data_IF_737014215542
#
_entry.id   IF_737014215542
#
_cell.length_a   1.000
_cell.length_b   1.000
_cell.length_c   1.000
_cell.angle_alpha   90.00
_cell.angle_beta   90.00
_cell.angle_gamma   90.00
#
_symmetry.space_group_name_H-M   'P 1'
#
loop_
_entity.id
_entity.type
_entity.pdbx_description
1 polymer ?
#
# COMPACT_ATOMS: atom_id res chain seq x y z
N UNK A 1 11.97 1.20 7.73
CA UNK A 1 12.26 -0.11 7.38
C UNK A 1 13.53 -0.54 6.81
N UNK A 2 13.68 -0.63 5.14
CA UNK A 2 14.12 -0.64 4.58
C UNK A 2 15.80 -0.57 4.83
N UNK A 3 16.20 0.63 5.50
CA UNK A 3 17.14 0.74 6.25
C UNK A 3 17.72 -0.01 7.73
N UNK A 4 16.75 -0.11 8.39
CA UNK A 4 17.35 -1.80 9.25
C UNK A 4 17.15 -3.09 8.97
N UNK A 5 17.02 -3.55 7.50
CA UNK A 5 17.44 -4.18 7.09
C UNK A 5 18.67 -4.18 6.44
N UNK A 6 19.25 -3.88 5.92
CA UNK A 6 20.53 -2.74 5.12
C UNK A 6 21.14 -3.09 6.49
N UNK A 7 21.38 -2.63 7.60
CA UNK A 7 22.13 -2.50 8.51
C UNK A 7 22.15 -4.06 9.42
N UNK A 8 20.92 -4.98 8.96
CA UNK A 8 21.36 -6.06 9.39
C UNK A 8 22.09 -7.03 8.57
N UNK A 9 21.82 -6.85 6.95
CA UNK A 9 23.12 -7.59 6.02
C UNK A 9 24.26 -6.95 6.39
N UNK A 10 24.77 -5.66 6.31
CA UNK A 10 26.08 -5.00 6.75
C UNK A 10 26.12 -5.39 8.12
N UNK A 11 25.62 -5.59 8.88
CA UNK A 11 26.19 -6.23 10.31
C UNK A 11 26.88 -7.57 10.30
N UNK A 12 25.72 -8.73 9.68
CA UNK A 12 26.25 -9.63 8.95
C UNK A 12 27.71 -9.80 8.37
N UNK A 13 27.85 -9.16 7.47
CA UNK A 13 28.78 -8.77 6.39
C UNK A 13 30.07 -8.56 7.15
N UNK A 14 30.10 -7.32 8.28
CA UNK A 14 31.20 -7.26 9.37
C UNK A 14 31.22 -8.62 9.82
N UNK A 15 31.02 -9.24 10.52
CA UNK A 15 31.01 -10.63 10.92
C UNK A 15 31.48 -11.32 10.22
N UNK A 16 31.10 -11.95 8.64
CA UNK A 16 31.87 -13.28 8.39
C UNK A 16 33.23 -12.20 7.28
N UNK A 17 33.43 -11.34 7.88
CA UNK A 17 35.12 -10.47 7.22
C UNK A 17 36.09 -10.63 8.15
N UNK A 18 37.41 -11.04 8.07
CA UNK A 18 38.45 -11.53 8.35
C UNK A 18 38.73 -10.39 9.58
N UNK A 19 39.49 -10.47 10.69
CA UNK A 19 39.21 -9.79 12.04
C UNK A 19 39.97 -8.78 11.54
N UNK A 20 41.02 -8.46 11.03
CA UNK A 20 41.99 -7.31 10.21
C UNK A 20 41.36 -6.44 9.36
N UNK A 21 40.34 -6.67 8.73
CA UNK A 21 39.39 -5.54 7.68
C UNK A 21 38.18 -5.16 8.78
N UNK A 22 37.96 -6.17 9.25
CA UNK A 22 36.72 -5.32 10.37
C UNK A 22 36.30 -3.86 10.82
N UNK A 23 37.94 -3.32 11.33
CA UNK A 23 37.81 -1.68 11.66
C UNK A 23 37.30 -0.69 10.00
N UNK A 24 37.91 -1.41 9.31
CA UNK A 24 38.22 -0.61 7.82
C UNK A 24 36.60 -0.83 7.46
N UNK A 25 36.16 -2.08 7.29
CA UNK A 25 34.52 -2.14 6.77
C UNK A 25 33.49 -0.91 7.84
N UNK A 26 33.41 -1.19 9.05
CA UNK A 26 32.40 -0.55 10.19
C UNK A 26 33.13 1.29 9.82
N UNK A 27 33.84 1.66 9.42
CA UNK A 27 34.37 2.96 9.42
C UNK A 27 34.05 3.10 8.46
N UNK A 28 33.82 2.38 7.19
CA UNK A 28 33.57 2.84 5.81
C UNK A 28 31.69 3.06 6.05
N UNK A 29 31.49 1.99 6.94
CA UNK A 29 29.43 2.11 6.84
C UNK A 29 29.34 3.38 7.68
N UNK A 30 30.08 3.89 9.02
CA UNK A 30 29.63 5.04 9.57
C UNK A 30 30.19 5.98 8.61
N UNK A 31 31.34 6.79 7.94
CA UNK A 31 31.40 7.56 7.23
C UNK A 31 30.21 7.62 5.85
N UNK A 32 30.31 6.41 5.10
CA UNK A 32 28.70 6.79 4.69
C UNK A 32 27.62 6.62 4.57
N UNK A 33 27.14 6.05 6.33
CA UNK A 33 26.15 6.76 6.90
C UNK A 33 25.81 7.95 7.41
N UNK A 34 27.10 8.77 8.31
CA UNK A 34 26.68 9.92 8.33
C UNK A 34 26.64 10.66 7.18
N UNK A 35 28.02 10.57 6.16
CA UNK A 35 27.17 11.48 4.54
C UNK A 35 26.15 10.99 4.23
N UNK A 36 25.40 9.83 4.15
CA UNK A 36 24.55 9.78 3.59
C UNK A 36 22.67 10.35 4.48
N UNK A 37 23.16 10.69 5.78
CA UNK A 37 22.31 11.81 6.76
C UNK A 37 22.50 12.83 6.68
N UNK A 38 23.48 13.02 5.70
CA UNK A 38 23.99 14.68 6.69
C UNK A 38 23.30 15.22 4.62
N UNK A 39 23.46 13.98 3.54
CA UNK A 39 22.73 14.78 2.19
C UNK A 39 21.82 14.14 2.04
N UNK A 40 20.93 13.74 3.33
CA UNK A 40 19.40 13.42 3.14
C UNK A 40 18.86 14.93 4.29
N UNK A 41 19.58 15.41 5.02
CA UNK A 41 19.47 16.61 5.62
C UNK A 41 18.37 17.61 5.57
N UNK A 42 18.34 18.05 4.11
CA UNK A 42 17.10 18.91 3.97
C UNK A 42 15.73 18.18 3.72
N UNK A 43 15.59 17.24 3.87
CA UNK A 43 14.19 16.31 3.61
C UNK A 43 14.09 16.27 4.87
N UNK A 44 14.96 15.43 5.86
CA UNK A 44 14.54 15.04 7.44
C UNK A 44 14.46 16.08 8.63
N UNK A 45 15.20 17.26 8.30
CA UNK A 45 15.48 18.30 9.21
C UNK A 45 14.47 18.64 9.39
N UNK A 46 14.02 19.16 8.04
CA UNK A 46 13.16 20.15 7.89
C UNK A 46 11.72 19.58 8.62
N UNK A 47 11.16 18.08 8.70
CA UNK A 47 10.46 17.55 9.03
C UNK A 47 10.50 17.28 10.28
N UNK A 48 11.82 17.49 10.77
CA UNK A 48 11.92 17.12 12.22
C UNK A 48 11.59 18.60 12.96
N UNK A 49 12.04 19.52 12.27
CA UNK A 49 11.83 21.08 13.04
C UNK A 49 10.12 21.32 13.12
N UNK A 50 9.39 20.61 11.87
CA UNK A 50 7.94 21.01 12.10
C UNK A 50 7.52 20.11 12.95
N UNK A 51 7.89 19.23 13.51
CA UNK A 51 7.32 18.16 14.52
C UNK A 51 6.68 19.00 15.45
N UNK A 52 7.37 19.81 16.25
CA UNK A 52 6.96 20.12 17.76
C UNK A 52 5.54 20.84 17.64
N UNK A 53 5.33 22.08 16.45
CA UNK A 53 4.62 22.95 15.98
C UNK A 53 3.14 22.23 15.24
N UNK A 54 3.38 21.25 15.15
CA UNK A 54 2.59 20.43 14.15
C UNK A 54 1.42 19.59 15.06
N UNK A 55 0.39 19.11 14.11
CA UNK A 55 -0.46 17.81 14.54
C UNK A 55 -0.17 16.72 13.37
N UNK A 56 0.44 15.56 14.39
CA UNK A 56 0.65 13.98 13.64
C UNK A 56 -0.43 13.42 13.10
N UNK A 57 -1.34 13.63 13.54
CA UNK A 57 -2.81 12.39 13.55
C UNK A 57 -2.17 11.12 14.15
N UNK A 58 -2.84 9.96 13.04
CA UNK A 58 -2.38 8.78 13.76
C UNK A 58 -1.29 8.45 13.47
N UNK A 59 -0.38 9.55 12.92
CA UNK A 59 1.15 8.65 12.94
C UNK A 59 1.98 9.18 14.58
N UNK A 60 1.18 9.68 15.07
CA UNK A 60 1.11 9.90 16.95
C UNK A 60 1.95 8.71 17.16
N UNK A 61 1.33 7.14 17.38
CA UNK A 61 1.72 6.12 17.84
C UNK A 61 0.47 5.19 17.04
N UNK A 62 1.24 4.27 16.24
CA UNK A 62 0.91 3.01 15.48
C UNK A 62 1.25 1.73 16.02
N UNK A 63 2.20 2.30 17.27
CA UNK A 63 2.83 0.78 17.87
C UNK A 63 2.08 -0.56 18.00
N UNK A 64 0.98 -0.93 18.17
CA UNK A 64 0.14 -1.47 18.17
C UNK A 64 -0.71 -1.87 16.75
N UNK A 65 -0.57 -1.05 15.60
CA UNK A 65 -1.57 -1.46 14.40
C UNK A 65 -0.97 -2.97 13.83
N UNK A 66 -1.66 -2.96 13.22
CA UNK A 66 -1.34 -4.59 12.27
C UNK A 66 -2.34 -4.74 11.49
N UNK A 67 -1.89 -5.66 10.71
CA UNK A 67 -2.86 -5.95 9.37
C UNK A 67 -4.39 -6.10 9.76
N UNK A 68 -5.35 -6.05 9.23
CA UNK A 68 -6.85 -5.87 8.86
C UNK A 68 -6.79 -7.43 9.11
N UNK A 69 -7.83 -8.53 9.62
CA UNK A 69 -8.33 -9.41 9.62
C UNK A 69 -8.39 -9.71 8.23
N UNK A 70 -7.99 -10.92 7.46
CA UNK A 70 -7.85 -11.72 6.39
C UNK A 70 -6.80 -10.79 5.24
N UNK A 71 -6.12 -9.50 5.91
CA UNK A 71 -5.22 -9.00 4.50
C UNK A 71 -4.26 -9.95 4.62
N UNK A 72 -3.78 -11.01 5.46
CA UNK A 72 -2.76 -11.93 5.00
C UNK A 72 -2.51 -12.93 3.85
N UNK A 73 -3.82 -13.66 3.49
CA UNK A 73 -4.55 -13.94 2.56
C UNK A 73 -4.23 -13.15 1.14
N UNK A 74 -4.71 -11.69 1.59
CA UNK A 74 -3.89 -11.12 0.11
C UNK A 74 -2.46 -11.58 -0.27
N UNK A 75 -1.43 -11.37 0.75
CA UNK A 75 0.06 -11.78 0.78
C UNK A 75 0.56 -12.85 -0.40
N UNK A 76 -0.61 -13.72 -0.43
CA UNK A 76 0.02 -15.44 -0.74
C UNK A 76 -1.21 -15.40 -2.29
N UNK A 77 -2.37 -14.82 -2.16
CA UNK A 77 -3.23 -14.73 -3.10
C UNK A 77 -3.98 -13.26 -3.83
N UNK A 78 -2.95 -12.29 -4.02
CA UNK A 78 -2.97 -10.78 -4.86
C UNK A 78 -4.46 -10.76 -5.27
N UNK A 79 -5.14 -11.64 -6.24
CA UNK A 79 -6.43 -11.22 -6.38
C UNK A 79 -7.29 -11.91 -5.49
N UNK A 80 -7.81 -12.32 -4.48
CA UNK A 80 -8.71 -12.82 -3.76
C UNK A 80 -9.48 -12.25 -4.06
N UNK A 81 -9.82 -10.64 -3.64
CA UNK A 81 -10.46 -9.46 -3.65
C UNK A 81 -10.91 -9.20 -5.20
N UNK A 82 -10.34 -9.47 -5.68
CA UNK A 82 -10.05 -8.57 -6.99
C UNK A 82 -9.40 -7.87 -7.27
N UNK A 83 -9.17 -6.82 -8.56
CA UNK A 83 -7.87 -6.40 -8.68
C UNK A 83 -8.53 -4.47 -7.77
N UNK A 84 -7.63 -3.61 -7.18
CA UNK A 84 -7.74 -2.43 -6.62
C UNK A 84 -8.79 -1.63 -6.88
N UNK A 85 -9.97 -1.78 -8.15
CA UNK A 85 -10.88 -1.21 -8.62
C UNK A 85 -12.10 -1.37 -7.91
N UNK A 86 -12.16 -1.77 -6.81
CA UNK A 86 -13.58 -2.55 -6.07
C UNK A 86 -14.09 -1.71 -5.31
N UNK A 87 -15.21 -2.03 -4.99
CA UNK A 87 -16.00 -0.99 -3.42
C UNK A 87 -14.67 -0.47 -2.98
N UNK A 88 -15.03 0.38 -1.99
CA UNK A 88 -14.34 1.41 -1.18
C UNK A 88 -13.93 0.21 -0.16
N UNK A 89 -14.96 -0.48 0.49
CA UNK A 89 -13.69 -1.59 1.32
C UNK A 89 -12.79 -2.13 1.55
N UNK A 90 -12.53 -2.72 0.26
CA UNK A 90 -11.66 -3.54 -0.89
C UNK A 90 -10.71 -2.49 -0.93
N UNK A 91 -10.95 -1.35 -1.60
CA UNK A 91 -9.69 -0.40 -1.73
C UNK A 91 -8.84 -0.44 -0.50
N UNK A 92 -9.77 -0.28 0.66
CA UNK A 92 -9.07 -0.12 2.44
C UNK A 92 -8.08 -0.84 2.37
N UNK A 93 -8.81 -2.33 2.00
CA UNK A 93 -7.91 -3.62 2.77
C UNK A 93 -6.89 -3.74 1.66
N UNK A 94 -6.88 -3.20 -0.13
CA UNK A 94 -5.61 -3.19 -0.50
C UNK A 94 -4.75 -2.26 0.21
N UNK A 95 -5.31 -1.23 0.52
CA UNK A 95 -4.24 0.14 0.71
C UNK A 95 -3.30 -0.36 1.85
N UNK A 96 -4.33 -1.03 3.07
CA UNK A 96 -3.69 -1.94 4.29
C UNK A 96 -2.57 -2.45 4.15
N UNK A 97 -2.49 -3.45 3.18
CA UNK A 97 -1.85 -4.59 2.59
C UNK A 97 -0.49 -3.97 3.07
N UNK A 98 -0.19 -3.13 1.83
CA UNK A 98 1.15 -2.51 2.12
C UNK A 98 1.98 -3.45 0.66
N UNK A 99 0.97 -4.29 -0.34
CA UNK A 99 1.39 -4.81 -1.47
C UNK A 99 1.29 -6.37 -1.32
N UNK A 100 1.40 -7.37 -2.10
CA UNK A 100 1.99 -9.15 -1.91
C UNK A 100 2.91 -9.58 -1.99
N UNK A 101 2.94 -11.37 -1.87
CA UNK A 101 4.11 -11.89 -1.91
C UNK A 101 4.33 -13.42 -2.90
N UNK A 102 3.14 -13.18 -3.08
CA UNK A 102 2.54 -14.29 -3.63
C UNK A 102 3.08 -15.48 -3.08
N UNK A 103 2.84 -17.12 -3.37
CA UNK A 103 2.77 -18.61 -2.85
C UNK A 103 4.14 -18.86 -3.46
N UNK A 104 4.06 -18.33 -4.86
CA UNK A 104 5.41 -18.56 -5.45
C UNK A 104 6.80 -18.57 -5.39
N UNK A 105 6.88 -17.17 -4.96
CA UNK A 105 7.97 -16.35 -4.63
C UNK A 105 8.53 -16.49 -2.72
N UNK A 106 7.67 -17.11 -2.30
CA UNK A 106 7.71 -17.46 -0.97
C UNK A 106 8.23 -18.75 -1.00
N UNK A 107 8.00 -19.82 -1.66
CA UNK A 107 8.15 -21.12 -1.56
C UNK A 107 9.37 -21.54 -2.17
N UNK A 108 9.76 -20.80 -3.58
CA UNK A 108 11.35 -20.39 -3.57
C UNK A 108 12.31 -19.78 -3.03
N UNK A 109 12.01 -19.08 -1.91
CA UNK A 109 12.73 -18.66 -1.24
C UNK A 109 12.57 -19.33 0.00
N UNK A 110 12.04 -20.16 0.78
CA UNK A 110 11.97 -21.37 1.65
C UNK A 110 12.59 -21.95 1.70
N UNK A 111 12.94 -22.85 -0.34
CA UNK A 111 13.78 -23.74 -0.59
C UNK A 111 15.21 -23.59 -0.20
N UNK A 112 15.57 -22.18 0.52
CA UNK A 112 16.95 -21.68 0.70
C UNK A 112 17.55 -22.44 1.43
N UNK A 113 16.28 -23.13 2.71
CA UNK A 113 16.56 -23.54 4.09
C UNK A 113 16.85 -25.17 3.33
N UNK A 114 16.09 -25.99 2.22
CA UNK A 114 16.26 -27.00 2.54
C UNK A 114 17.60 -27.54 1.35
N UNK A 115 18.60 -26.94 0.93
CA UNK A 115 19.94 -27.08 0.51
C UNK A 115 21.23 -26.40 1.06
N UNK A 116 22.02 -27.03 0.95
CA UNK A 116 23.34 -27.00 1.90
C UNK A 116 23.98 -25.88 0.79
N UNK A 117 24.02 -24.59 0.86
CA UNK A 117 24.27 -23.31 0.20
C UNK A 117 25.85 -23.35 0.49
N UNK A 118 26.59 -22.63 -0.55
CA UNK A 118 28.01 -22.71 -0.18
C UNK A 118 28.40 -21.50 -0.07
N UNK A 119 28.16 -20.38 -0.65
CA UNK A 119 28.91 -18.93 -0.46
C UNK A 119 28.14 -17.82 0.26
N UNK A 120 26.66 -17.86 0.84
CA UNK A 120 25.98 -17.25 1.71
C UNK A 120 25.15 -18.14 2.72
N UNK A 121 25.72 -19.09 3.23
CA UNK A 121 24.88 -20.19 4.09
C UNK A 121 24.22 -19.39 5.66
N UNK A 122 25.41 -18.40 5.94
CA UNK A 122 24.79 -18.01 6.53
C UNK A 122 23.79 -16.70 6.56
N UNK A 123 23.75 -15.92 6.00
CA UNK A 123 22.79 -14.74 4.94
C UNK A 123 21.38 -15.42 5.52
N UNK A 124 21.21 -16.02 4.78
CA UNK A 124 19.56 -16.77 4.54
C UNK A 124 19.29 -17.05 6.02
N UNK A 125 19.96 -17.11 6.94
CA UNK A 125 19.23 -17.45 8.56
C UNK A 125 18.87 -15.63 8.78
N UNK A 126 19.89 -14.88 8.33
CA UNK A 126 19.66 -13.38 9.22
C UNK A 126 18.45 -12.94 8.33
N UNK A 127 18.10 -13.26 6.77
CA UNK A 127 16.76 -13.33 5.78
C UNK A 127 15.32 -13.71 6.19
N UNK A 128 15.72 -14.96 6.51
CA UNK A 128 14.31 -15.66 7.11
C UNK A 128 14.57 -14.94 9.13
N UNK A 129 14.82 -14.71 9.86
CA UNK A 129 15.10 -14.26 10.71
C UNK A 129 14.36 -13.46 11.23
N UNK A 130 14.54 -11.94 10.05
CA UNK A 130 13.78 -10.50 9.54
C UNK A 130 12.31 -11.28 8.95
N UNK A 131 12.41 -11.53 8.17
CA UNK A 131 11.11 -12.14 7.59
C UNK A 131 10.06 -12.51 8.75
N UNK A 132 10.47 -13.29 9.30
CA UNK A 132 9.32 -13.87 10.77
C UNK A 132 9.73 -12.78 11.73
N UNK A 133 10.50 -11.96 12.08
CA UNK A 133 10.20 -10.86 13.24
C UNK A 133 9.24 -10.08 12.73
N UNK A 134 9.60 -9.65 11.33
CA UNK A 134 8.75 -8.54 10.46
C UNK A 134 7.36 -9.05 10.53
N UNK A 135 6.91 -9.75 10.05
CA UNK A 135 5.63 -10.21 9.59
C UNK A 135 4.80 -10.89 11.10
N UNK A 136 5.71 -10.72 12.40
CA UNK A 136 5.01 -11.27 13.74
C UNK A 136 4.46 -9.99 14.31
N UNK A 137 5.49 -8.77 13.55
CA UNK A 137 5.45 -7.32 14.06
C UNK A 137 3.51 -6.95 13.31
N UNK A 138 3.88 -6.88 11.94
CA UNK A 138 3.05 -6.76 10.96
C UNK A 138 1.77 -7.36 11.22
N UNK A 139 1.61 -8.62 11.80
CA UNK A 139 0.36 -9.71 12.19
C UNK A 139 -0.12 -9.40 13.89
N UNK A 140 0.55 -8.63 14.49
CA UNK A 140 0.34 -8.09 15.75
C UNK A 140 0.91 -8.79 16.73
N UNK A 141 1.65 -10.00 16.81
CA UNK A 141 2.49 -10.66 18.10
C UNK A 141 3.05 -9.75 19.13
N UNK A 142 1.68 -9.23 20.24
CA UNK A 142 2.37 -8.43 20.63
C UNK A 142 3.90 -8.24 21.76
N UNK A 143 4.18 -9.81 22.33
CA UNK A 143 5.44 -9.40 22.67
C UNK A 143 6.76 -8.99 21.61
N UNK A 144 6.27 -9.55 19.97
CA UNK A 144 7.44 -8.89 19.15
C UNK A 144 6.83 -7.35 18.91
N UNK A 145 6.26 -6.75 18.86
CA UNK A 145 5.63 -5.23 18.45
C UNK A 145 6.07 -5.05 19.67
N UNK A 146 6.23 -5.11 20.93
CA UNK A 146 6.84 -4.01 21.86
C UNK A 146 8.42 -4.53 21.69
N UNK A 147 9.22 -5.00 21.31
CA UNK A 147 10.46 -5.38 21.06
C UNK A 147 10.99 -4.25 20.15
N UNK A 148 10.15 -4.26 19.34
CA UNK A 148 10.68 -3.82 17.55
C UNK A 148 9.95 -2.08 17.99
N UNK A 149 9.04 -2.15 18.81
CA UNK A 149 8.83 -0.77 18.78
C UNK A 149 9.63 0.46 20.27
N UNK A 150 10.85 -0.62 20.27
CA UNK A 150 11.80 -0.09 20.82
C UNK A 150 13.03 0.80 20.39
N UNK A 151 12.86 0.26 18.99
CA UNK A 151 13.33 1.08 17.83
C UNK A 151 13.18 2.74 17.46
N UNK A 152 14.00 3.68 17.83
CA UNK A 152 13.12 5.32 18.08
C UNK A 152 12.66 5.28 16.38
N UNK A 153 11.21 5.75 16.53
CA UNK A 153 10.39 6.44 15.42
C UNK A 153 9.92 5.12 14.58
N UNK A 154 9.99 3.56 15.05
CA UNK A 154 9.42 2.81 14.43
C UNK A 154 7.44 2.89 14.80
N UNK A 155 7.41 2.89 15.87
CA UNK A 155 6.23 2.85 16.78
C UNK A 155 5.52 4.45 15.66
N UNK A 156 6.20 5.43 15.24
CA UNK A 156 5.16 6.21 13.95
C UNK A 156 5.32 6.00 12.85
N UNK A 157 5.73 4.82 12.42
CA UNK A 157 5.21 3.71 11.21
C UNK A 157 4.00 3.01 11.05
N UNK A 158 3.33 2.84 9.84
CA UNK A 158 2.77 2.12 9.67
C UNK A 158 3.15 1.00 9.19
N UNK A 159 3.92 0.26 10.35
CA UNK A 159 4.97 -0.94 9.78
C UNK A 159 4.74 -1.81 8.99
N UNK A 160 3.56 -2.54 9.31
CA UNK A 160 2.65 -3.55 8.40
C UNK A 160 2.65 -3.32 7.19
N UNK A 161 2.22 -2.28 6.27
CA UNK A 161 2.48 -1.44 5.22
C UNK A 161 4.00 -1.26 4.75
N UNK A 162 5.01 -0.66 5.63
CA UNK A 162 5.99 -0.46 5.05
C UNK A 162 7.11 -1.41 5.30
N UNK A 163 6.46 -2.46 5.76
CA UNK A 163 8.13 -3.70 5.96
C UNK A 163 8.00 -4.45 4.44
N UNK A 164 6.65 -4.23 3.85
CA UNK A 164 6.73 -5.05 2.50
C UNK A 164 7.89 -4.63 1.38
N UNK A 165 8.74 -3.88 1.22
CA UNK A 165 9.48 -3.57 0.48
C UNK A 165 10.84 -4.86 0.83
N UNK A 166 11.16 -4.08 2.04
CA UNK A 166 11.87 -5.23 2.91
C UNK A 166 11.74 -6.93 2.78
N UNK A 167 10.42 -7.63 2.52
CA UNK A 167 9.88 -8.38 2.39
C UNK A 167 10.49 -9.13 1.23
N UNK A 168 9.87 -8.27 0.29
CA UNK A 168 10.11 -8.91 -1.50
C UNK A 168 11.73 -8.25 -1.73
N UNK A 169 12.81 -7.54 -0.82
CA UNK A 169 14.31 -8.00 -1.17
C UNK A 169 14.62 -9.26 -0.12
N UNK A 170 14.11 -9.25 1.30
CA UNK A 170 15.06 -10.82 1.39
C UNK A 170 14.49 -12.32 0.98
N UNK A 171 13.27 -12.08 0.48
CA UNK A 171 12.41 -13.03 -0.58
C UNK A 171 13.18 -13.43 -1.69
N UNK A 172 13.32 -12.27 -2.54
CA UNK A 172 14.07 -12.24 -4.19
C UNK A 172 15.62 -12.81 -3.55
N UNK A 173 15.94 -12.22 -2.71
CA UNK A 173 17.73 -12.60 -2.29
C UNK A 173 17.58 -14.18 -2.06
N UNK A 174 17.03 -14.91 -0.99
CA UNK A 174 16.53 -15.96 -1.04
C UNK A 174 16.15 -16.84 -2.14
N UNK A 175 15.08 -16.48 -2.78
CA UNK A 175 15.11 -16.97 -3.93
C UNK A 175 16.39 -17.50 -4.90
N UNK A 176 16.92 -16.31 -5.23
CA UNK A 176 18.50 -16.06 -6.13
C UNK A 176 19.61 -17.48 -5.34
N UNK A 177 19.36 -17.28 -3.49
CA UNK A 177 20.38 -18.23 -3.00
C UNK A 177 19.40 -19.64 -3.27
N UNK A 178 18.22 -19.72 -3.47
CA UNK A 178 17.79 -21.38 -3.91
C UNK A 178 18.34 -21.64 -5.20
N UNK A 179 17.81 -20.86 -6.14
CA UNK A 179 18.37 -20.81 -7.75
C UNK A 179 19.63 -21.08 -8.16
N UNK A 180 20.61 -20.26 -7.47
CA UNK A 180 22.05 -20.85 -7.39
C UNK A 180 22.75 -21.88 -6.17
N UNK A 181 22.19 -22.05 -5.49
CA UNK A 181 22.35 -23.86 -4.56
C UNK A 181 21.65 -24.80 -5.74
N UNK A 182 21.20 -24.75 -6.77
CA UNK A 182 20.09 -25.90 -7.36
C UNK A 182 21.44 -26.09 -8.92
N UNK A 183 21.56 -24.86 -9.29
CA UNK A 183 22.75 -24.68 -10.03
C UNK A 183 24.28 -25.65 -9.94
N UNK A 184 24.70 -25.50 -8.73
CA UNK A 184 25.46 -26.11 -7.73
C UNK A 184 25.77 -27.27 -7.30
N UNK A 185 24.64 -27.61 -7.00
CA UNK A 185 23.96 -28.95 -5.83
C UNK A 185 23.25 -29.68 -6.40
N UNK A 186 22.96 -31.02 -6.46
CA UNK A 186 21.53 -31.82 -7.00
C UNK A 186 21.15 -31.87 -5.44
N UNK A 187 21.71 -31.92 -4.29
CA UNK A 187 21.50 -32.69 -3.11
C UNK A 187 20.72 -31.70 -2.23
N UNK A 188 19.42 -32.05 -2.49
CA UNK A 188 18.19 -31.48 -1.58
C UNK A 188 17.24 -32.77 -1.22
N UNK A 189 16.95 -32.89 0.39
CA UNK A 189 16.35 -33.81 0.80
C UNK A 189 15.04 -33.62 0.40
N UNK A 190 14.93 -34.62 -0.17
CA UNK A 190 12.87 -34.66 -0.67
C UNK A 190 12.11 -33.99 0.55
N UNK A 191 12.56 -34.71 1.75
CA UNK A 191 11.42 -34.53 3.09
C UNK A 191 11.75 -33.19 3.26
N UNK A 192 12.44 -32.52 3.43
CA UNK A 192 12.86 -30.89 3.50
C UNK A 192 11.74 -30.18 2.75
N UNK A 193 11.96 -30.58 1.77
CA UNK A 193 11.07 -29.87 0.41
C UNK A 193 9.76 -29.62 0.83
N UNK A 194 9.09 -31.30 1.13
CA UNK A 194 7.65 -31.56 1.50
C UNK A 194 7.49 -31.06 2.69
N UNK A 195 8.13 -30.80 3.78
CA UNK A 195 7.91 -30.32 5.19
C UNK A 195 7.89 -29.02 5.09
N UNK A 196 8.95 -27.78 4.17
CA UNK A 196 8.27 -26.56 4.09
C UNK A 196 7.79 -26.52 3.04
N UNK A 197 7.34 -27.02 2.53
CA UNK A 197 5.84 -26.80 1.08
C UNK A 197 4.84 -27.02 2.26
N UNK A 198 4.47 -28.39 2.53
CA UNK A 198 3.72 -28.51 3.89
C UNK A 198 3.34 -27.18 4.44
N UNK A 199 4.69 -26.88 5.20
CA UNK A 199 4.32 -25.76 5.96
C UNK A 199 2.91 -23.80 5.62
N UNK A 200 4.34 -23.97 4.16
CA UNK A 200 3.63 -22.98 3.16
C UNK A 200 1.90 -23.17 3.11
N UNK A 201 1.69 -24.06 2.70
CA UNK A 201 0.54 -24.84 1.89
C UNK A 201 -0.45 -24.56 3.31
N UNK A 202 0.03 -25.28 4.50
CA UNK A 202 -1.08 -25.31 5.48
C UNK A 202 -0.98 -23.85 6.40
N UNK A 203 -0.16 -22.82 6.33
CA UNK A 203 -0.50 -21.46 6.63
C UNK A 203 -1.13 -20.38 5.19
N UNK A 204 -1.37 -20.72 3.87
CA UNK A 204 -1.90 -20.24 3.20
C UNK A 204 -3.59 -20.49 3.30
N UNK A 205 -3.67 -22.48 3.60
CA UNK A 205 -5.08 -22.55 3.72
C UNK A 205 -5.70 -21.80 5.39
N UNK A 206 -4.90 -21.87 6.07
CA UNK A 206 -5.31 -20.85 7.64
C UNK A 206 -5.73 -19.49 7.44
N UNK A 207 -5.16 -18.55 6.53
CA UNK A 207 -5.24 -17.42 6.09
C UNK A 207 -6.34 -17.24 5.46
N UNK A 208 -6.60 -18.49 4.27
CA UNK A 208 -7.91 -18.38 4.00
C UNK A 208 -9.28 -18.86 4.26
N UNK A 209 -8.84 -19.57 5.43
CA UNK A 209 -9.86 -19.42 6.86
C UNK A 209 -10.17 -18.56 7.34
N UNK A 210 -9.37 -17.82 7.74
CA UNK A 210 -9.45 -16.68 8.67
C UNK A 210 -9.97 -15.11 7.61
N UNK A 211 -9.70 -15.60 6.38
CA UNK A 211 -10.11 -14.17 5.14
C UNK A 211 -11.54 -14.41 5.20
N UNK A 212 -12.02 -15.80 5.25
CA UNK A 212 -13.60 -16.40 5.19
C UNK A 212 -14.59 -15.20 5.44
N UNK A 213 -14.35 -14.57 6.63
CA UNK A 213 -15.53 -13.24 7.04
C UNK A 213 -15.18 -12.06 5.94
N UNK A 214 -14.17 -12.25 5.49
CA UNK A 214 -13.74 -10.64 4.13
C UNK A 214 -14.14 -11.08 3.01
N UNK A 215 -14.41 -12.80 2.74
CA UNK A 215 -15.01 -13.10 1.80
C UNK A 215 -16.41 -13.23 1.40
N UNK A 216 -16.97 -13.54 2.59
CA UNK A 216 -18.64 -12.97 2.28
C UNK A 216 -19.12 -11.81 2.36
N UNK A 217 -18.14 -10.50 2.97
CA UNK A 217 -18.73 -9.18 2.03
C UNK A 217 -18.77 -9.09 0.54
N UNK A 218 -17.92 -10.09 0.35
CA UNK A 218 -17.69 -9.90 -1.46
C UNK A 218 -18.97 -10.70 -2.45
N UNK A 219 -19.29 -11.37 -1.89
CA UNK A 219 -20.61 -12.20 -1.95
C UNK A 219 -20.88 -11.28 -3.24
N UNK A 220 -21.51 -10.01 -3.03
CA UNK A 220 -22.76 -9.23 -3.84
C UNK A 220 -21.88 -8.36 -4.83
N UNK A 221 -20.47 -8.79 -4.88
CA UNK A 221 -19.71 -8.33 -6.00
C UNK A 221 -20.30 -9.22 -8.10
N UNK A 222 -20.43 -9.28 -8.49
CA UNK A 222 -20.18 -9.24 -10.19
C UNK A 222 -19.15 -10.61 -10.07
N UNK A 223 -18.93 -11.61 -10.38
CA UNK A 223 -17.87 -12.49 -10.57
C UNK A 223 -16.52 -12.76 -9.12
N UNK A 224 -17.09 -12.32 -8.42
CA UNK A 224 -16.22 -12.22 -6.99
C UNK A 224 -16.33 -13.91 -6.70
N UNK A 225 -17.09 -14.93 -7.00
CA UNK A 225 -16.58 -16.11 -6.76
C UNK A 225 -15.61 -17.02 -8.06
N UNK A 226 -15.44 -16.19 -9.12
CA UNK A 226 -14.63 -16.98 -10.20
C UNK A 226 -13.09 -15.86 -9.88
N UNK A 227 -13.24 -14.60 -9.33
CA UNK A 227 -11.66 -13.90 -8.78
C UNK A 227 -10.84 -15.29 -7.74
N UNK A 228 -12.00 -15.11 -6.50
CA UNK A 228 -11.11 -15.67 -5.45
C UNK A 228 -10.97 -17.13 -6.28
N UNK A 229 -11.74 -17.75 -6.57
CA UNK A 229 -10.95 -19.00 -7.29
C UNK A 229 -10.08 -19.00 -8.44
N UNK A 230 -9.69 -18.38 -9.21
CA UNK A 230 -8.82 -17.91 -9.84
C UNK A 230 -7.43 -18.23 -9.09
N UNK A 231 -7.91 -16.75 -8.23
CA UNK A 231 -6.41 -16.73 -7.17
C UNK A 231 -5.87 -17.47 -6.26
N UNK A 232 -6.72 -18.36 -5.99
CA UNK A 232 -6.40 -19.40 -4.97
C UNK A 232 -5.53 -20.68 -6.19
N UNK A 233 -6.71 -20.70 -6.77
CA UNK A 233 -6.11 -21.97 -7.76
C UNK A 233 -4.74 -21.71 -8.61
N UNK A 234 -4.32 -20.38 -8.82
CA UNK A 234 -3.09 -19.85 -9.08
C UNK A 234 -2.04 -20.06 -8.13
N UNK A 235 -2.24 -19.75 -6.81
CA UNK A 235 -1.35 -19.58 -5.89
C UNK A 235 -0.82 -21.17 -5.54
N UNK A 236 -1.96 -21.72 -5.72
CA UNK A 236 -1.71 -23.71 -5.16
C UNK A 236 -1.06 -23.90 -6.41
N UNK A 237 -1.35 -23.95 -7.60
CA UNK A 237 -0.83 -24.41 -9.05
C UNK A 237 0.65 -24.21 -8.96
N UNK A 238 0.99 -22.81 -8.69
CA UNK A 238 2.77 -22.45 -8.65
C UNK A 238 3.06 -23.08 -7.54
N UNK A 239 2.55 -23.22 -6.31
CA UNK A 239 3.28 -23.49 -5.39
C UNK A 239 3.60 -25.12 -5.56
N UNK A 240 2.52 -25.93 -6.19
CA UNK A 240 2.95 -27.58 -6.43
C UNK A 240 3.78 -27.21 -8.01
N UNK A 241 4.00 -26.56 -8.83
CA UNK A 241 4.99 -26.78 -10.11
C UNK A 241 6.17 -26.50 -9.42
N UNK A 242 6.07 -25.85 -8.41
CA UNK A 242 7.48 -25.28 -7.62
C UNK A 242 8.08 -26.95 -7.02
N UNK A 243 7.42 -26.80 -6.63
CA UNK A 243 7.74 -28.44 -6.01
C UNK A 243 8.18 -29.45 -6.55
N UNK A 244 7.30 -29.87 -7.64
CA UNK A 244 7.47 -30.69 -8.70
C UNK A 244 8.77 -30.17 -9.26
N UNK A 245 9.25 -29.38 -9.73
CA UNK A 245 10.19 -29.16 -10.25
C UNK A 245 11.38 -29.12 -9.70
N UNK A 246 11.18 -29.01 -8.57
CA UNK A 246 12.64 -28.83 -7.29
C UNK A 246 12.48 -30.46 -6.95
N UNK A 247 12.16 -31.37 -7.20
CA UNK A 247 12.11 -32.44 -6.81
C UNK A 247 12.45 -33.45 -7.92
N UNK A 248 11.46 -33.12 -9.28
CA UNK A 248 11.96 -34.08 -10.11
C UNK A 248 12.83 -33.69 -11.68
N UNK A 249 12.97 -32.50 -11.41
CA UNK A 249 13.44 -31.77 -12.73
C UNK A 249 14.97 -32.39 -12.67
N UNK A 250 15.90 -32.22 -13.87
CA UNK A 250 17.21 -31.94 -14.30
C UNK A 250 17.65 -31.14 -14.03
N UNK A 251 17.18 -29.77 -14.83
CA UNK A 251 17.50 -28.70 -14.68
C UNK A 251 16.69 -27.60 -14.11
N UNK A 252 16.49 -27.84 -12.62
CA UNK A 252 15.91 -27.37 -11.75
C UNK A 252 16.62 -25.55 -11.77
N UNK A 253 17.27 -25.33 -11.56
CA UNK A 253 17.87 -23.91 -11.59
C UNK A 253 17.35 -23.07 -12.80
N UNK A 254 17.44 -23.39 -13.96
CA UNK A 254 16.74 -23.08 -15.25
C UNK A 254 15.04 -22.57 -14.92
N UNK A 255 14.35 -24.13 -14.77
CA UNK A 255 13.06 -24.10 -14.43
C UNK A 255 12.20 -23.44 -13.29
N UNK A 256 13.07 -23.50 -12.28
CA UNK A 256 12.32 -22.62 -11.07
C UNK A 256 13.05 -21.08 -11.54
N UNK A 257 14.37 -20.96 -11.84
CA UNK A 257 14.02 -19.47 -12.24
C UNK A 257 12.76 -18.37 -13.75
N UNK A 258 12.36 -19.68 -14.72
CA UNK A 258 11.66 -19.34 -15.57
C UNK A 258 10.13 -18.88 -14.79
N UNK A 259 9.71 -20.48 -14.09
CA UNK A 259 8.65 -20.05 -13.13
C UNK A 259 8.50 -18.55 -12.67
N UNK A 260 9.56 -18.22 -11.90
CA UNK A 260 9.65 -17.05 -10.67
C UNK A 260 9.77 -15.52 -11.71
N UNK A 261 10.19 -15.51 -12.42
CA UNK A 261 10.30 -14.32 -13.71
C UNK A 261 8.96 -14.27 -14.24
N UNK A 262 8.41 -15.73 -14.91
CA UNK A 262 6.67 -15.72 -15.33
C UNK A 262 5.79 -15.45 -14.47
N UNK A 263 5.81 -16.39 -13.28
CA UNK A 263 4.40 -15.41 -12.16
C UNK A 263 5.03 -14.05 -11.81
N UNK A 264 6.25 -13.53 -11.78
CA UNK A 264 5.96 -12.13 -11.21
C UNK A 264 5.94 -11.07 -12.64
N UNK A 265 6.38 -11.64 -13.69
CA UNK A 265 5.91 -10.58 -14.85
C UNK A 265 4.21 -10.79 -14.98
N UNK A 266 3.34 -12.03 -15.12
CA UNK A 266 1.99 -12.12 -15.45
C UNK A 266 1.06 -11.30 -13.51
N UNK A 267 1.81 -11.55 -12.21
CA UNK A 267 1.09 -11.14 -11.16
C UNK A 267 1.31 -9.46 -11.46
N UNK A 268 2.44 -9.24 -12.10
CA UNK A 268 2.40 -7.27 -12.51
C UNK A 268 1.82 -6.85 -13.23
N UNK A 269 1.87 -7.88 -14.53
CA UNK A 269 0.26 -7.80 -16.00
C UNK A 269 -0.85 -7.39 -15.49
N UNK A 270 -1.35 -8.24 -14.60
CA UNK A 270 -2.76 -8.48 -14.20
C UNK A 270 -3.33 -6.79 -13.89
N UNK A 271 -3.33 -5.91 -12.92
CA UNK A 271 -3.64 -4.59 -12.38
C UNK A 271 -2.99 -3.40 -13.38
N UNK A 272 -1.85 -4.02 -14.23
CA UNK A 272 -1.47 -2.56 -15.09
C UNK A 272 -2.87 -3.03 -16.39
N UNK A 273 -3.25 -4.22 -16.90
CA UNK A 273 -4.36 -4.49 -17.66
C UNK A 273 -5.81 -4.47 -17.93
N UNK A 274 -5.95 -4.64 -15.87
CA UNK A 274 -7.06 -4.69 -15.60
C UNK A 274 -7.65 -3.02 -15.77
N UNK A 275 -6.27 -2.00 -15.41
CA UNK A 275 -6.65 -0.85 -14.45
C UNK A 275 -7.83 -0.18 -15.67
N UNK A 276 -8.12 1.01 -15.34
CA UNK A 276 -8.99 1.84 -15.98
C UNK A 276 -8.37 2.57 -17.48
N UNK A 277 -9.22 2.43 -18.08
CA UNK A 277 -8.37 2.90 -19.70
C UNK A 277 -8.98 3.72 -20.22
N UNK A 278 -9.93 4.22 -19.55
CA UNK A 278 -10.60 5.25 -20.84
C UNK A 278 -11.21 6.84 -19.48
N UNK A 279 -10.24 6.29 -18.63
CA UNK A 279 -10.27 7.85 -17.48
C UNK A 279 -10.23 8.95 -18.46
N UNK A 280 -11.26 10.05 -19.00
CA UNK A 280 -11.34 11.40 -19.52
C UNK A 280 -11.34 12.31 -18.75
N UNK A 281 -9.84 12.78 -18.63
CA UNK A 281 -9.59 14.45 -17.59
C UNK A 281 -10.27 15.32 -18.21
N UNK A 282 -10.74 15.99 -17.40
CA UNK A 282 -11.99 17.08 -18.41
C UNK A 282 -10.91 18.31 -17.94
N UNK A 283 -9.85 18.55 -19.08
CA UNK A 283 -8.72 19.69 -19.37
C UNK A 283 -9.23 20.92 -18.92
N UNK A 284 -10.84 21.10 -19.91
CA UNK A 284 -11.31 22.54 -19.38
C UNK A 284 -11.87 23.25 -18.17
N UNK A 285 -12.05 22.09 -17.34
CA UNK A 285 -12.32 21.73 -15.83
C UNK A 285 -10.89 22.71 -14.71
N UNK A 286 -9.98 21.80 -15.26
CA UNK A 286 -8.81 21.89 -14.79
C UNK A 286 -8.64 23.07 -15.22
N UNK A 287 -8.09 23.81 -16.46
CA UNK A 287 -7.37 24.92 -16.74
C UNK A 287 -8.19 26.12 -16.40
N UNK A 288 -10.00 26.14 -16.43
CA UNK A 288 -10.74 26.69 -15.20
C UNK A 288 -9.91 26.72 -14.04
N UNK A 289 -9.73 25.75 -13.04
CA UNK A 289 -9.33 25.80 -11.93
C UNK A 289 -8.43 26.33 -11.51
N UNK A 290 -7.10 26.54 -12.35
CA UNK A 290 -5.82 26.63 -12.55
C UNK A 290 -6.05 28.24 -12.30
N UNK A 291 -7.21 29.13 -13.44
CA UNK A 291 -6.85 30.50 -13.54
C UNK A 291 -7.95 31.23 -12.54
N UNK A 292 -8.71 30.73 -11.84
CA UNK A 292 -9.60 31.11 -10.38
C UNK A 292 -9.02 30.93 -9.09
N UNK A 293 -8.10 29.82 -9.23
CA UNK A 293 -7.05 29.58 -8.10
C UNK A 293 -5.81 30.58 -8.21
N UNK A 294 -5.68 31.43 -9.24
CA UNK A 294 -4.67 32.59 -8.85
C UNK A 294 -4.62 33.58 -7.82
N UNK A 295 -5.82 33.62 -7.22
CA UNK A 295 -5.55 34.59 -5.83
C UNK A 295 -6.19 33.51 -4.76
N UNK A 296 -7.09 32.28 -5.36
CA UNK A 296 -7.70 31.94 -4.31
C UNK A 296 -7.16 30.27 -4.14
N UNK A 297 -7.59 29.45 -2.75
CA UNK A 297 -7.38 28.20 -2.87
C UNK A 297 -9.01 27.34 -3.03
N UNK A 298 -9.02 25.95 -3.73
CA UNK A 298 -9.79 25.68 -3.60
C UNK A 298 -9.52 24.38 -2.58
N UNK A 299 -10.91 24.14 -1.99
CA UNK A 299 -11.45 22.77 -1.24
C UNK A 299 -12.33 21.95 -1.79
N UNK A 300 -12.29 20.78 -1.77
CA UNK A 300 -12.95 19.85 -2.35
C UNK A 300 -13.23 18.99 -1.34
N UNK A 301 -14.61 18.36 -1.75
CA UNK A 301 -14.82 17.56 -0.30
C UNK A 301 -15.60 15.98 -1.24
N UNK A 302 -13.97 15.76 -1.82
CA UNK A 302 -14.02 14.34 -2.65
C UNK A 302 -14.45 14.37 -4.16
N UNK A 303 -14.52 15.24 -4.83
CA UNK A 303 -13.91 15.05 -6.31
C UNK A 303 -13.26 15.71 -6.56
N UNK A 304 -12.04 16.45 -6.18
CA UNK A 304 -10.90 16.15 -6.37
C UNK A 304 -10.26 15.73 -5.26
N UNK A 305 -9.43 14.45 -5.73
CA UNK A 305 -8.64 14.04 -4.35
C UNK A 305 -7.38 14.50 -3.76
N UNK A 306 -7.25 14.69 -2.96
CA UNK A 306 -6.05 14.91 -1.73
C UNK A 306 -4.50 15.11 -2.83
N UNK A 307 -3.86 16.10 -2.66
CA UNK A 307 -2.33 16.16 -3.43
C UNK A 307 -2.78 16.60 -5.33
N UNK A 308 -4.01 15.92 -5.75
CA UNK A 308 -4.20 16.25 -7.05
C UNK A 308 -3.62 17.48 -7.44
N UNK A 309 -4.46 19.03 -6.69
CA UNK A 309 -3.68 19.90 -6.58
C UNK A 309 -2.39 20.16 -7.10
N UNK A 310 -1.45 19.58 -6.10
CA UNK A 310 -0.04 20.13 -6.63
C UNK A 310 0.50 18.85 -7.61
N UNK A 311 0.22 17.97 -8.11
CA UNK A 311 0.11 17.15 -10.01
C UNK A 311 -0.25 17.74 -10.88
N UNK A 312 -1.68 18.60 -10.73
CA UNK A 312 -2.34 19.19 -11.92
C UNK A 312 -2.04 21.09 -11.75
N UNK A 313 -1.13 21.29 -10.70
CA UNK A 313 -1.20 22.76 -10.13
C UNK A 313 -2.11 23.63 -10.43
N UNK A 314 -2.54 23.03 -9.41
CA UNK A 314 -4.02 23.31 -8.72
C UNK A 314 -3.97 24.06 -7.12
N UNK A 315 -3.99 25.26 -7.07
CA UNK A 315 -3.59 25.74 -5.73
C UNK A 315 -5.29 25.03 -4.31
N UNK A 316 -4.78 24.16 -4.10
CA UNK A 316 -5.85 23.18 -3.12
C UNK A 316 -5.27 23.48 -1.50
N UNK A 317 -6.14 23.33 -1.00
CA UNK A 317 -5.97 23.10 0.65
C UNK A 317 -5.89 21.72 1.09
N UNK A 318 -7.07 20.44 -0.30
CA UNK A 318 -6.50 19.16 0.01
C UNK A 318 -5.01 18.58 0.11
N UNK A 319 -4.81 17.77 1.10
CA UNK A 319 -3.54 17.28 0.97
C UNK A 319 -3.49 15.89 2.30
N UNK A 320 -3.31 14.67 1.89
CA UNK A 320 -3.13 13.62 2.76
C UNK A 320 -2.51 13.19 3.63
N UNK A 321 -0.85 14.77 3.27
CA UNK A 321 0.32 14.27 4.31
C UNK A 321 0.08 15.06 5.66
N UNK A 322 0.65 13.94 6.37
CA UNK A 322 1.08 14.87 7.55
C UNK A 322 3.15 15.01 7.97
N UNK A 323 3.00 15.83 8.76
CA UNK A 323 1.88 17.03 9.91
C UNK A 323 1.57 17.76 8.53
N UNK A 324 0.43 18.36 9.64
CA UNK A 324 -0.58 19.60 9.18
C UNK A 324 0.00 20.39 10.20
N UNK A 325 0.09 21.82 10.69
CA UNK A 325 0.45 23.29 11.51
C UNK A 325 -0.77 22.98 12.67
N UNK A 326 -0.57 22.90 13.52
CA UNK A 326 -1.46 22.36 14.83
C UNK A 326 -2.35 23.55 14.66
N UNK A 327 -2.23 24.79 14.77
CA UNK A 327 -2.38 25.93 14.71
C UNK A 327 -4.01 26.08 13.66
N UNK A 328 -3.49 25.33 12.16
CA UNK A 328 -4.65 25.18 11.40
C UNK A 328 -5.32 24.21 11.62
N UNK A 329 -5.20 23.27 12.26
CA UNK A 329 -6.33 21.80 12.71
C UNK A 329 -6.86 22.58 13.58
N UNK A 330 -6.42 23.13 15.49
CA UNK A 330 -7.34 23.60 16.05
C UNK A 330 -8.32 25.23 15.19
N UNK A 331 -8.01 25.39 14.49
CA UNK A 331 -9.07 26.74 13.79
C UNK A 331 -9.91 25.95 13.18
N UNK A 332 -9.86 24.55 12.43
CA UNK A 332 -11.07 23.77 11.57
C UNK A 332 -11.92 22.99 12.73
N UNK A 333 -11.18 22.77 14.06
CA UNK A 333 -11.87 22.16 14.87
C UNK A 333 -12.95 22.93 15.64
N UNK A 334 -12.36 24.09 15.49
CA UNK A 334 -12.98 25.47 16.35
C UNK A 334 -14.37 25.99 15.78
N UNK A 335 -14.06 25.99 14.15
CA UNK A 335 -15.13 27.00 13.12
C UNK A 335 -15.72 26.31 12.48
N UNK A 336 -15.18 25.17 11.77
CA UNK A 336 -16.01 24.19 11.33
C UNK A 336 -16.38 22.89 11.01
N UNK A 337 -15.84 22.03 11.70
CA UNK A 337 -16.29 20.57 12.33
C UNK A 337 -14.86 19.92 12.91
N UNK A 338 -15.31 19.60 14.32
CA UNK A 338 -14.70 18.83 15.22
C UNK A 338 -14.21 16.88 14.64
N UNK A 339 -15.04 16.88 13.79
CA UNK A 339 -14.87 15.44 13.46
C UNK A 339 -14.57 15.45 11.48
N UNK A 340 -13.72 16.63 10.99
CA UNK A 340 -13.28 16.79 9.20
C UNK A 340 -11.83 16.39 10.04
N UNK A 341 -11.21 15.76 9.03
CA UNK A 341 -9.96 15.52 8.80
C UNK A 341 -8.93 16.83 8.39
N UNK A 342 -8.42 17.32 9.20
CA UNK A 342 -7.58 18.55 8.57
C UNK A 342 -6.92 18.67 7.50
N UNK A 343 -6.44 17.12 7.07
CA UNK A 343 -5.57 16.81 6.12
C UNK A 343 -6.57 16.95 4.76
N UNK A 344 -7.34 15.84 4.77
CA UNK A 344 -8.26 15.48 3.81
C UNK A 344 -9.44 15.71 3.45
N UNK A 345 -10.23 16.81 4.27
CA UNK A 345 -11.78 17.43 4.89
C UNK A 345 -12.35 15.93 4.14
N UNK A 346 -12.23 14.65 4.33
CA UNK A 346 -13.17 14.36 4.76
C UNK A 346 -13.65 13.55 6.10
N UNK A 347 -15.28 13.40 6.16
CA UNK A 347 -16.44 12.73 7.34
C UNK A 347 -16.78 11.35 7.29
N UNK A 348 -16.30 10.60 8.21
CA UNK A 348 -15.66 10.93 9.89
C UNK A 348 -14.56 10.99 9.34
N UNK A 349 -13.56 12.23 9.43
CA UNK A 349 -12.38 12.26 9.44
C UNK A 349 -11.01 12.49 10.89
N UNK A 350 -9.73 11.95 10.35
CA UNK A 350 -9.14 12.46 12.06
C UNK A 350 -8.67 13.40 12.56
N UNK A 351 -9.65 14.57 12.59
CA UNK A 351 -10.00 15.75 13.73
C UNK A 351 -9.79 15.39 15.22
N UNK A 352 -8.49 16.40 15.98
CA UNK A 352 -8.22 16.64 16.76
C UNK A 352 -8.68 15.10 17.95
N UNK A 353 -10.16 15.09 17.87
CA UNK A 353 -10.68 14.28 18.63
C UNK A 353 -11.08 12.76 18.52
N UNK A 354 -10.45 12.47 17.41
CA UNK A 354 -9.99 10.98 16.59
C UNK A 354 -8.55 10.87 16.36
N UNK A 355 -7.32 11.86 16.49
CA UNK A 355 -6.52 11.66 16.85
C UNK A 355 -5.57 11.35 17.56
N UNK A 356 -6.25 11.60 19.01
CA UNK A 356 -5.29 11.28 19.97
C UNK A 356 -5.16 9.33 20.63
N UNK A 357 -3.78 9.23 20.68
CA UNK A 357 -3.46 7.95 20.30
C UNK A 357 -4.29 6.65 21.52
N UNK A 358 -4.96 7.68 22.30
CA UNK A 358 -5.79 6.49 23.09
C UNK A 358 -7.15 5.92 22.79
N UNK A 359 -7.40 6.21 21.45
CA UNK A 359 -8.80 6.16 20.86
C UNK A 359 -8.50 4.99 19.22
N UNK A 360 -7.28 4.22 19.73
CA UNK A 360 -6.71 2.87 18.44
C UNK A 360 -7.98 2.22 18.47
N UNK A 361 -8.90 1.80 19.47
CA UNK A 361 -10.16 0.74 19.61
C UNK A 361 -11.23 1.33 18.27
N UNK A 362 -10.74 2.79 18.08
CA UNK A 362 -11.53 3.45 16.93
C UNK A 362 -11.13 2.62 15.19
N UNK A 363 -10.01 2.02 15.39
CA UNK A 363 -9.68 1.38 13.50
C UNK A 363 -10.77 1.04 12.98
N UNK A 364 -11.44 0.27 13.48
CA UNK A 364 -12.09 -0.76 13.04
C UNK A 364 -13.64 0.28 12.65
N UNK A 365 -13.35 1.74 13.22
CA UNK A 365 -14.47 2.13 13.49
C UNK A 365 -14.14 3.40 12.47
N UNK A 366 -13.02 3.60 11.91
CA UNK A 366 -12.79 4.44 10.60
C UNK A 366 -12.72 3.59 9.68
N UNK A 367 -12.50 2.52 9.53
CA UNK A 367 -12.77 1.39 8.36
C UNK A 367 -14.19 1.34 8.17
N UNK A 368 -15.15 1.42 9.28
CA UNK A 368 -16.12 1.19 9.39
C UNK A 368 -17.20 2.15 8.51
N UNK A 369 -16.68 3.91 8.75
CA UNK A 369 -17.46 4.65 8.81
C UNK A 369 -16.90 5.61 7.46
N UNK A 370 -15.70 4.87 6.99
CA UNK A 370 -14.94 5.25 5.16
C UNK A 370 -16.13 5.34 4.32
N UNK A 371 -17.24 5.17 4.20
CA UNK A 371 -18.49 5.82 3.24
C UNK A 371 -18.69 7.09 3.22
N UNK A 372 -17.93 7.78 2.12
CA UNK A 372 -18.42 9.65 1.98
C UNK A 372 -19.92 9.45 1.48
N UNK A 373 -20.56 10.04 2.85
CA UNK A 373 -22.26 10.61 2.94
C UNK A 373 -21.58 12.50 1.81
N UNK A 374 -21.52 12.57 1.14
CA UNK A 374 -21.66 13.92 0.21
C UNK A 374 -22.97 14.58 0.96
N UNK A 375 -23.83 13.74 1.32
CA UNK A 375 -24.85 14.34 1.96
C UNK A 375 -24.80 15.09 3.52
N UNK A 376 -23.59 15.08 4.15
CA UNK A 376 -23.42 15.72 5.59
C UNK A 376 -23.06 16.90 4.60
N UNK A 377 -21.71 16.97 3.91
CA UNK A 377 -21.22 18.31 3.92
C UNK A 377 -21.95 19.33 2.78
N UNK A 378 -23.61 18.60 2.39
CA UNK A 378 -23.55 19.00 1.54
C UNK A 378 -24.95 20.12 2.36
N UNK A 379 -25.46 19.50 3.50
CA UNK A 379 -26.20 20.23 4.31
C UNK A 379 -25.91 21.00 5.14
N UNK A 380 -24.42 20.98 5.35
CA UNK A 380 -23.85 22.27 6.00
C UNK A 380 -23.41 23.84 5.37
N UNK A 381 -23.40 23.21 3.79
CA UNK A 381 -23.21 24.27 3.03
C UNK A 381 -24.54 25.12 3.03
N UNK A 382 -25.68 24.92 3.52
CA UNK A 382 -27.00 25.35 3.74
C UNK A 382 -26.99 26.12 4.66
N UNK A 383 -26.06 25.82 5.80
CA UNK A 383 -26.21 26.52 6.88
C UNK A 383 -25.09 27.97 7.37
N UNK A 384 -24.29 28.28 6.36
CA UNK A 384 -23.63 29.11 6.48
C UNK A 384 -24.00 30.63 5.55
N UNK A 385 -24.03 31.36 6.23
CA UNK A 385 -24.17 32.94 5.48
C UNK A 385 -24.22 33.05 4.30
N UNK A 386 -24.98 33.00 3.25
CA UNK A 386 -25.28 32.62 2.17
C UNK A 386 -24.98 33.67 0.95
N UNK A 387 -24.76 35.37 1.69
CA UNK A 387 -24.12 36.37 0.97
C UNK A 387 -23.07 36.19 0.23
N UNK A 388 -21.57 35.20 0.79
CA UNK A 388 -20.15 35.17 0.30
C UNK A 388 -20.49 33.72 -0.94
N UNK A 389 -21.68 32.90 -0.37
CA UNK A 389 -22.22 31.63 -1.52
C UNK A 389 -22.75 31.95 -2.77
N UNK A 390 -23.38 33.15 -2.91
CA UNK A 390 -24.75 33.68 -3.34
C UNK A 390 -23.58 33.51 -5.03
N UNK A 391 -23.04 34.36 -5.20
CA UNK A 391 -21.90 34.06 -6.50
C UNK A 391 -20.76 32.80 -7.24
N UNK A 392 -21.32 31.74 -5.98
CA UNK A 392 -20.77 30.58 -6.72
C UNK A 392 -22.34 29.68 -6.56
N UNK A 393 -23.45 29.76 -6.50
CA UNK A 393 -24.28 28.86 -6.50
C UNK A 393 -25.06 29.88 -7.85
N UNK A 394 -24.99 30.78 -7.91
CA UNK A 394 -25.47 31.31 -9.56
C UNK A 394 -24.66 30.64 -10.63
N UNK A 395 -23.32 30.71 -10.44
CA UNK A 395 -23.08 29.91 -11.59
C UNK A 395 -22.93 28.30 -11.79
N UNK A 396 -23.73 27.56 -10.71
CA UNK A 396 -23.71 26.23 -10.64
C UNK A 396 -25.32 26.19 -11.38
N UNK A 397 -26.41 27.73 -11.07
CA UNK A 397 -27.18 27.21 -11.66
C UNK A 397 -27.68 27.72 -12.98
N UNK A 398 -26.89 28.88 -13.61
CA UNK A 398 -26.64 29.06 -14.84
C UNK A 398 -26.15 28.03 -15.62
N UNK A 399 -25.04 26.99 -15.10
CA UNK A 399 -24.87 25.95 -15.63
C UNK A 399 -25.76 24.71 -16.03
N UNK A 400 -26.92 24.54 -15.08
CA UNK A 400 -28.06 23.48 -15.09
C UNK A 400 -29.10 24.09 -15.96
N UNK A 401 -29.41 25.28 -15.94
CA UNK A 401 -30.27 25.54 -17.06
C UNK A 401 -29.77 25.93 -18.71
N UNK A 402 -28.87 25.59 -18.80
CA UNK A 402 -28.01 25.07 -20.47
C UNK A 402 -28.16 24.02 -20.96
N UNK A 403 -28.49 22.98 -20.20
CA UNK A 403 -28.73 21.55 -21.03
C UNK A 403 -29.50 21.02 -20.22
N UNK A 404 -30.74 20.43 -21.12
CA UNK A 404 -31.25 19.54 -20.87
C UNK A 404 -31.05 18.15 -20.65
N UNK A 405 -31.35 17.83 -19.30
CA UNK A 405 -30.75 16.01 -18.56
C UNK A 405 -31.21 14.71 -20.04
N UNK A 406 -31.57 15.06 -20.74
CA UNK A 406 -32.17 13.98 -21.96
C UNK A 406 -31.34 13.32 -23.04
N UNK A 407 -29.85 13.83 -22.60
CA UNK A 407 -29.37 12.94 -23.58
C UNK A 407 -27.72 11.72 -23.35
N UNK A 408 -28.81 10.96 -22.76
CA UNK A 408 -27.99 9.55 -22.58
C UNK A 408 -28.88 8.19 -23.14
N UNK A 409 -29.21 7.83 -23.92
CA UNK A 409 -29.74 6.76 -24.81
C UNK A 409 -28.96 5.49 -25.01
N UNK A 410 -28.85 4.42 -24.67
CA UNK A 410 -27.54 3.34 -24.54
C UNK A 410 -27.91 2.61 -26.35
N UNK A 411 -28.27 3.19 -27.34
CA UNK A 411 -28.28 2.33 -28.19
C UNK A 411 -27.61 3.16 -29.49
N UNK A 412 -27.22 3.67 -29.67
CA UNK A 412 -25.36 3.84 -30.63
C UNK A 412 -26.30 4.29 -31.94
N UNK A 413 -27.37 4.83 -32.22
CA UNK A 413 -27.43 5.28 -33.57
C UNK A 413 -27.76 7.23 -32.75
N UNK A 414 -26.00 7.44 -34.09
CA UNK A 414 -25.71 8.98 -34.01
C UNK A 414 -26.93 9.64 -34.83
N UNK A 415 -27.45 10.83 -34.24
CA UNK A 415 -27.84 12.00 -35.50
C UNK A 415 -27.01 12.26 -36.12
N UNK A 416 -26.80 11.91 -37.37
CA UNK A 416 -26.30 12.54 -38.37
C UNK A 416 -27.61 13.65 -39.00
N UNK A 417 -27.15 14.61 -39.45
CA UNK A 417 -27.49 15.99 -39.92
C UNK A 417 -27.95 16.67 -39.10
N UNK A 418 -27.06 18.15 -39.02
CA UNK A 418 -27.64 19.23 -38.77
C UNK A 418 -26.30 20.20 -38.22
N UNK A 419 -25.39 20.17 -40.04
CA UNK A 419 -24.46 21.35 -39.93
C UNK A 419 -24.13 22.26 -41.43
N UNK A 420 -25.11 22.82 -41.90
CA UNK A 420 -24.90 23.03 -43.01
C UNK A 420 -23.83 24.08 -42.73
N UNK A 421 -22.73 24.83 -43.82
CA UNK A 421 -21.78 25.84 -43.32
C UNK A 421 -22.43 26.66 -43.82
N UNK A 422 -22.37 28.44 -42.60
CA UNK A 422 -22.53 29.62 -43.35
C UNK A 422 -21.54 30.12 -43.84
N UNK A 423 -21.19 30.38 -44.84
CA UNK A 423 -19.69 30.97 -45.22
C UNK A 423 -20.05 32.92 -44.71
N UNK A 424 -18.99 33.12 -44.62
CA UNK A 424 -18.64 34.71 -44.51
C UNK A 424 -17.20 34.74 -44.28
#
# INVERSE_FOLDING_TARGET
>A
MNGLLALAIITWRVFQSPRFYRKAIIFRILYGGILGLCLSAPAWLSFALSLPVSLVGMNADFGNAHFLSGSTALHFFPYLFGAEQGRMDLVELWWHTGGYIDLGLLTLAALAFTIPSTSYSSLRYVLGAWLILTAMKAEGVHFVSKIIDLIPLIRQTMFFVYASPGWWFALTLLAAITIDSYSHTNTSKKSSIFLMSGIIFSAALLSLLYARHALTLQQHLPHANLLNYASTLWGFSILFLIVFVAISAKKKDVFLSSIGITNAVLLFCVPVLCGSRNAKIDYPALDWLKRETAFTRVVSFGTLPPNYGAYYGIKSINYTYLPVPRVFAETLDANIDPNIDPSGFYTPGLGQKYSDASSIHDMNLYLSASSPNTLSSLHWLGSVDKRSLQTGLDVIQRWSLWRPVDAWRPDGRGMGDHWQPAAA
#
